data_IF_097897371421
#
_entry.id   IF_097897371421
#
_cell.length_a   1.000
_cell.length_b   1.000
_cell.length_c   1.000
_cell.angle_alpha   90.00
_cell.angle_beta   90.00
_cell.angle_gamma   90.00
#
_symmetry.space_group_name_H-M   'P 1'
#
loop_
_entity.id
_entity.type
_entity.pdbx_description
1 polymer ?
#
# COMPACT_ATOMS: atom_id res chain seq x y z
N UNK A 1 -0.06 -18.13 27.56
CA UNK A 1 0.94 -18.95 28.07
C UNK A 1 1.76 -18.94 26.70
N UNK A 2 3.28 -18.84 26.39
CA UNK A 2 3.73 -18.88 25.18
C UNK A 2 4.11 -20.63 25.58
N UNK A 3 3.19 -21.60 24.89
CA UNK A 3 3.05 -22.83 24.29
C UNK A 3 4.41 -23.12 23.29
N UNK A 4 5.48 -23.72 23.64
CA UNK A 4 6.61 -23.70 22.68
C UNK A 4 6.12 -24.88 21.63
N UNK A 5 5.76 -24.33 20.57
CA UNK A 5 4.98 -25.13 19.47
C UNK A 5 6.32 -25.82 18.92
N UNK A 6 6.09 -26.91 18.74
CA UNK A 6 7.59 -27.70 18.08
C UNK A 6 6.56 -27.97 16.62
N UNK A 7 7.47 -28.07 15.63
CA UNK A 7 7.68 -28.09 14.25
C UNK A 7 7.95 -29.76 14.07
N UNK A 8 7.36 -30.56 13.83
CA UNK A 8 8.11 -32.22 14.00
C UNK A 8 8.53 -32.82 12.36
N UNK A 9 8.26 -32.29 11.59
CA UNK A 9 8.48 -32.76 10.45
C UNK A 9 7.79 -31.63 9.38
N UNK A 10 9.23 -31.24 8.51
CA UNK A 10 8.67 -30.39 7.22
C UNK A 10 9.04 -31.37 6.28
N UNK A 11 8.23 -32.19 5.43
CA UNK A 11 8.31 -33.12 4.32
C UNK A 11 7.76 -32.11 2.96
N UNK A 12 8.67 -32.59 1.77
CA UNK A 12 9.12 -31.95 0.44
C UNK A 12 8.24 -33.48 -0.24
N UNK A 13 7.23 -32.91 -0.27
CA UNK A 13 6.89 -34.90 -1.94
C UNK A 13 6.11 -33.67 -2.67
N UNK A 14 7.02 -34.27 -3.30
CA UNK A 14 6.62 -33.51 -5.21
C UNK A 14 6.05 -32.26 -5.22
N UNK A 15 4.79 -32.22 -5.35
CA UNK A 15 4.55 -30.46 -5.72
C UNK A 15 4.11 -29.69 -4.32
N UNK A 16 4.18 -30.25 -3.12
CA UNK A 16 3.52 -29.65 -2.07
C UNK A 16 4.33 -30.12 -0.80
N UNK A 17 4.15 -29.04 -0.45
CA UNK A 17 4.96 -28.91 1.18
C UNK A 17 3.83 -29.65 2.16
N UNK A 18 4.38 -30.64 3.01
CA UNK A 18 3.62 -31.02 3.84
C UNK A 18 4.18 -30.68 5.09
N UNK A 19 3.19 -29.99 6.09
CA UNK A 19 4.25 -29.70 7.10
C UNK A 19 3.13 -30.52 8.59
N UNK A 20 3.78 -31.12 9.41
CA UNK A 20 2.88 -31.98 10.42
C UNK A 20 3.31 -31.02 11.42
N UNK A 21 2.19 -30.62 12.30
CA UNK A 21 2.14 -29.58 12.97
C UNK A 21 1.24 -30.86 14.36
N UNK A 22 2.14 -30.50 15.32
CA UNK A 22 1.25 -30.70 16.38
C UNK A 22 1.19 -29.78 17.78
N UNK A 23 0.33 -29.14 17.84
CA UNK A 23 0.21 -28.20 18.63
C UNK A 23 -0.79 -28.68 19.95
N UNK A 24 0.10 -28.67 21.14
CA UNK A 24 -0.87 -29.57 22.65
C UNK A 24 -1.93 -28.27 22.77
N UNK A 25 -3.13 -28.33 23.05
CA UNK A 25 -4.05 -27.91 23.11
C UNK A 25 -5.28 -28.39 24.45
N UNK A 26 -5.74 -27.87 25.75
CA UNK A 26 -6.75 -27.91 26.06
C UNK A 26 -7.70 -27.29 26.08
N UNK A 27 -8.95 -27.77 25.75
CA UNK A 27 -10.30 -26.96 25.93
C UNK A 27 -10.82 -27.01 24.57
N UNK A 28 -12.45 -27.11 24.58
CA UNK A 28 -13.16 -26.82 24.07
C UNK A 28 -13.85 -25.08 23.58
N UNK A 29 -13.98 -24.81 22.30
CA UNK A 29 -14.91 -23.73 21.29
C UNK A 29 -14.59 -23.59 20.12
N UNK A 30 -15.60 -23.05 19.59
CA UNK A 30 -15.73 -22.56 18.26
C UNK A 30 -14.52 -22.87 16.94
N UNK A 31 -15.07 -23.71 15.91
CA UNK A 31 -14.23 -23.56 14.86
C UNK A 31 -14.07 -22.42 14.16
N UNK A 32 -12.54 -22.26 13.84
CA UNK A 32 -11.97 -21.04 13.18
C UNK A 32 -11.60 -21.52 11.89
N UNK A 33 -12.30 -21.01 11.09
CA UNK A 33 -11.98 -21.25 9.52
C UNK A 33 -10.45 -21.05 8.89
N UNK A 34 -10.47 -22.35 8.44
CA UNK A 34 -9.03 -21.98 7.60
C UNK A 34 -8.65 -20.66 6.66
N UNK A 35 -8.15 -19.81 6.69
CA UNK A 35 -7.81 -18.30 6.50
C UNK A 35 -5.98 -18.49 5.31
N UNK A 36 -5.81 -18.10 4.71
CA UNK A 36 -4.72 -17.14 4.55
C UNK A 36 -4.35 -16.40 3.93
N UNK A 37 -3.14 -15.38 4.30
CA UNK A 37 -2.85 -14.25 4.31
C UNK A 37 -1.00 -14.27 3.69
N UNK A 38 -1.28 -13.49 1.95
CA UNK A 38 0.72 -13.53 2.06
C UNK A 38 0.94 -11.91 1.89
N UNK A 39 2.22 -11.27 3.05
CA UNK A 39 2.38 -9.95 3.14
C UNK A 39 3.85 -10.48 2.40
N UNK A 40 4.84 -8.96 2.43
CA UNK A 40 3.67 -7.77 2.41
C UNK A 40 2.87 -8.23 0.77
N UNK A 41 1.59 -6.97 0.77
CA UNK A 41 0.88 -6.83 -0.19
C UNK A 41 1.31 -6.13 -1.45
N UNK A 42 2.46 -5.19 -1.40
CA UNK A 42 3.33 -4.57 -2.67
C UNK A 42 5.02 -4.96 -2.11
N UNK A 43 5.86 -4.55 -3.18
CA UNK A 43 7.02 -4.84 -2.91
C UNK A 43 8.30 -3.45 -3.31
N UNK A 44 9.21 -2.80 -2.17
CA UNK A 44 9.45 -2.05 -2.05
C UNK A 44 10.78 -1.59 -2.43
N UNK A 45 11.61 -2.61 -2.32
CA UNK A 45 12.81 -2.83 -2.35
C UNK A 45 13.14 -4.41 -2.85
N UNK A 46 14.38 -4.84 -3.26
CA UNK A 46 14.49 -6.32 -3.91
C UNK A 46 15.98 -6.52 -3.20
N UNK A 47 16.57 -7.85 -2.65
CA UNK A 47 15.54 -8.92 -2.50
C UNK A 47 14.66 -8.84 -1.18
N UNK A 48 13.43 -9.31 -1.27
CA UNK A 48 12.52 -8.85 -0.27
C UNK A 48 12.22 -10.41 0.25
N UNK A 49 11.49 -10.23 1.66
CA UNK A 49 11.19 -11.02 2.77
C UNK A 49 9.33 -11.40 1.89
N UNK A 50 8.68 -12.89 1.85
CA UNK A 50 7.60 -12.81 1.78
C UNK A 50 7.22 -13.54 3.28
N UNK A 51 6.35 -13.10 3.45
CA UNK A 51 5.53 -13.95 4.84
C UNK A 51 4.08 -14.73 4.40
N UNK A 52 3.39 -16.19 4.72
CA UNK A 52 2.41 -16.44 4.81
C UNK A 52 1.90 -16.41 6.03
N UNK A 53 1.33 -16.70 6.33
CA UNK A 53 0.15 -16.15 8.06
C UNK A 53 -0.82 -17.48 7.35
N UNK A 54 -1.44 -18.19 8.17
CA UNK A 54 -2.17 -19.32 7.87
C UNK A 54 -3.23 -19.20 9.26
N UNK A 55 -4.12 -19.09 9.63
CA UNK A 55 -5.23 -18.91 10.49
C UNK A 55 -5.45 -20.17 10.56
N UNK A 56 -5.52 -21.24 11.58
CA UNK A 56 -5.97 -22.52 12.09
C UNK A 56 -6.07 -22.80 13.24
N UNK A 57 -7.17 -23.57 12.84
CA UNK A 57 -7.57 -24.54 14.20
C UNK A 57 -6.23 -25.35 15.06
N UNK A 58 -5.95 -25.00 16.03
CA UNK A 58 -4.89 -26.09 16.90
C UNK A 58 -5.36 -27.28 16.83
N UNK A 59 -5.34 -28.24 16.23
CA UNK A 59 -5.46 -29.44 16.92
C UNK A 59 -4.04 -30.00 16.82
N UNK A 60 -4.05 -31.65 17.92
CA UNK A 60 -2.75 -32.09 17.79
C UNK A 60 -2.18 -33.01 16.66
N UNK A 61 -3.27 -33.19 15.26
CA UNK A 61 -2.19 -33.98 14.68
C UNK A 61 -2.75 -33.16 12.90
N UNK A 62 -3.09 -31.76 12.81
CA UNK A 62 -3.00 -31.69 11.09
C UNK A 62 -2.18 -31.56 10.68
N UNK A 63 -2.17 -32.01 9.12
CA UNK A 63 -1.29 -32.15 8.08
C UNK A 63 -2.00 -30.97 7.30
N UNK A 64 -1.21 -30.30 7.27
CA UNK A 64 -0.96 -29.12 6.32
C UNK A 64 -0.70 -29.13 5.25
N UNK A 65 -1.31 -29.24 3.83
CA UNK A 65 -0.42 -29.53 2.63
C UNK A 65 -0.50 -27.63 2.31
N UNK A 66 0.59 -27.11 1.26
CA UNK A 66 1.14 -25.67 0.72
C UNK A 66 1.46 -26.10 -0.47
N UNK A 67 1.00 -25.41 -1.40
CA UNK A 67 1.30 -25.19 -3.07
C UNK A 67 1.47 -23.42 -2.65
N UNK A 68 2.80 -23.06 -3.25
CA UNK A 68 2.93 -22.33 -3.73
C UNK A 68 3.13 -21.78 -5.50
N UNK A 69 2.52 -21.29 -5.99
CA UNK A 69 2.23 -20.96 -7.29
C UNK A 69 2.88 -19.27 -7.96
N UNK A 70 3.75 -19.08 -9.20
CA UNK A 70 4.10 -18.19 -9.51
C UNK A 70 3.63 -17.83 -10.79
N UNK A 71 3.14 -16.85 -11.15
CA UNK A 71 2.49 -16.88 -12.51
C UNK A 71 1.93 -18.40 -13.20
N UNK A 72 0.95 -18.91 -12.26
CA UNK A 72 0.26 -19.83 -12.36
C UNK A 72 1.38 -21.54 -12.35
N UNK A 73 2.48 -21.34 -12.56
CA UNK A 73 3.56 -22.60 -12.18
C UNK A 73 3.47 -22.74 -10.58
N UNK A 74 3.37 -23.80 -10.68
CA UNK A 74 4.18 -24.36 -9.02
C UNK A 74 5.48 -24.64 -8.69
N UNK A 75 5.97 -23.55 -8.02
CA UNK A 75 7.44 -23.32 -7.48
C UNK A 75 7.92 -23.87 -5.82
N UNK A 76 6.69 -24.62 -5.44
CA UNK A 76 6.92 -24.99 -4.07
C UNK A 76 8.09 -25.85 -3.86
N UNK A 77 8.50 -26.23 -4.54
CA UNK A 77 9.81 -26.88 -4.72
C UNK A 77 11.20 -26.07 -4.50
N UNK A 78 11.42 -25.27 -5.84
CA UNK A 78 12.43 -24.07 -5.76
C UNK A 78 12.67 -23.26 -4.81
N UNK A 79 11.27 -22.85 -4.40
CA UNK A 79 11.64 -21.71 -3.16
C UNK A 79 11.87 -22.23 -1.90
N UNK A 80 11.89 -23.32 -1.66
CA UNK A 80 11.80 -23.68 -0.38
C UNK A 80 13.14 -24.20 -0.07
N UNK A 81 14.00 -25.09 -1.47
CA UNK A 81 15.37 -25.63 -0.84
C UNK A 81 16.22 -24.75 -0.56
N UNK A 82 16.16 -23.58 -0.86
CA UNK A 82 17.70 -22.31 -0.15
C UNK A 82 16.73 -21.92 1.08
N UNK A 83 15.49 -21.72 0.93
CA UNK A 83 14.99 -21.74 3.07
C UNK A 83 15.01 -22.85 3.63
N UNK A 84 14.79 -24.12 3.25
CA UNK A 84 15.48 -25.25 4.47
C UNK A 84 17.07 -25.37 4.52
N UNK A 85 17.80 -24.49 4.01
CA UNK A 85 19.26 -24.36 4.56
C UNK A 85 19.36 -23.34 5.83
N UNK A 86 18.19 -22.22 6.09
CA UNK A 86 18.05 -21.90 7.39
C UNK A 86 17.46 -22.84 8.26
N UNK A 87 17.72 -22.74 9.61
CA UNK A 87 17.29 -23.06 10.50
C UNK A 87 16.24 -23.31 10.77
N UNK A 88 15.15 -23.74 10.93
CA UNK A 88 13.63 -24.22 10.79
C UNK A 88 13.04 -23.21 11.98
N UNK A 89 13.58 -22.75 12.97
CA UNK A 89 13.19 -22.29 13.41
C UNK A 89 13.02 -20.47 12.90
N UNK A 90 13.29 -20.53 12.13
CA UNK A 90 13.14 -19.13 11.11
C UNK A 90 11.83 -19.35 9.71
N UNK A 91 11.86 -20.33 9.51
CA UNK A 91 11.04 -20.47 8.64
C UNK A 91 9.86 -20.44 8.90
N UNK A 92 9.38 -21.14 10.00
CA UNK A 92 8.16 -21.04 10.21
C UNK A 92 8.01 -21.20 11.78
N UNK A 93 7.07 -20.23 12.06
CA UNK A 93 7.14 -19.16 13.21
C UNK A 93 5.28 -19.53 13.75
N UNK A 94 5.38 -19.59 15.39
CA UNK A 94 4.03 -19.63 15.73
C UNK A 94 4.07 -18.21 16.55
N UNK A 95 3.65 -16.72 16.21
CA UNK A 95 3.62 -15.84 16.82
C UNK A 95 2.00 -15.97 18.06
N UNK A 96 1.50 -16.23 17.70
CA UNK A 96 0.43 -17.04 18.44
C UNK A 96 -0.36 -18.40 18.55
N UNK A 97 -1.08 -18.76 19.14
CA UNK A 97 -1.85 -20.25 19.52
C UNK A 97 -2.57 -20.75 17.84
N UNK A 98 -2.68 -19.94 17.12
CA UNK A 98 -3.80 -20.06 15.78
C UNK A 98 -2.92 -19.78 14.51
N UNK A 99 -2.39 -19.23 15.00
CA UNK A 99 -1.49 -18.45 13.85
C UNK A 99 0.23 -19.48 13.31
N UNK A 100 -0.15 -19.51 12.15
CA UNK A 100 1.46 -20.30 11.59
C UNK A 100 1.68 -19.17 10.84
N UNK A 101 2.87 -18.55 10.84
CA UNK A 101 3.89 -17.88 10.13
C UNK A 101 4.69 -18.54 9.42
N UNK A 102 5.09 -18.83 8.22
CA UNK A 102 6.00 -19.00 7.11
C UNK A 102 6.49 -18.20 6.63
N UNK A 103 7.89 -17.77 6.78
CA UNK A 103 8.75 -16.70 6.14
C UNK A 103 9.89 -17.55 5.10
N UNK A 104 9.46 -16.93 4.11
CA UNK A 104 10.86 -17.17 2.69
C UNK A 104 11.49 -15.59 2.74
N UNK A 105 12.97 -15.55 2.97
CA UNK A 105 13.66 -14.29 2.90
C UNK A 105 14.17 -14.65 1.62
N UNK A 106 14.73 -13.57 0.88
CA UNK A 106 15.72 -12.99 0.19
C UNK A 106 15.31 -13.72 -1.36
N UNK A 107 13.83 -13.38 -1.30
CA UNK A 107 13.31 -13.69 -2.90
C UNK A 107 13.55 -12.10 -3.46
N UNK A 108 14.17 -12.87 -4.94
CA UNK A 108 14.29 -11.41 -6.22
C UNK A 108 13.81 -12.24 -6.76
N UNK A 109 13.06 -11.37 -7.89
CA UNK A 109 11.80 -11.19 -9.24
C UNK A 109 12.53 -10.67 -10.07
N UNK A 110 12.69 -11.36 -11.42
CA UNK A 110 12.63 -9.93 -12.37
C UNK A 110 12.13 -9.36 -12.78
N UNK A 111 12.33 -8.08 -14.23
CA UNK A 111 10.84 -6.90 -13.69
C UNK A 111 10.34 -7.46 -14.47
N UNK A 112 8.70 -7.63 -14.24
CA UNK A 112 7.82 -7.82 -14.88
C UNK A 112 6.61 -7.69 -13.87
N UNK A 113 5.29 -8.34 -14.21
CA UNK A 113 4.43 -8.60 -13.48
C UNK A 113 4.39 -9.75 -12.83
N UNK A 114 4.14 -10.03 -11.78
CA UNK A 114 4.35 -11.53 -11.17
C UNK A 114 3.34 -12.12 -10.27
N UNK A 115 2.38 -12.77 -10.35
CA UNK A 115 1.29 -13.19 -9.61
C UNK A 115 1.79 -14.30 -8.38
N UNK A 116 1.54 -14.14 -7.42
CA UNK A 116 2.16 -15.10 -5.69
C UNK A 116 0.95 -15.64 -5.43
N UNK A 117 0.43 -16.84 -5.71
CA UNK A 117 -0.62 -17.69 -5.36
C UNK A 117 -0.28 -18.85 -4.01
N UNK A 118 -1.08 -18.46 -3.22
CA UNK A 118 -0.59 -19.72 -2.06
C UNK A 118 -2.43 -20.67 -1.72
N UNK A 119 -2.15 -22.17 -1.78
CA UNK A 119 -2.96 -22.60 -1.75
C UNK A 119 -2.44 -23.34 -0.47
N UNK A 120 -3.83 -23.48 0.90
CA UNK A 120 -3.48 -24.17 1.59
C UNK A 120 -4.81 -25.00 1.68
N UNK A 121 -4.24 -26.45 2.03
CA UNK A 121 -5.37 -27.77 2.63
C UNK A 121 -5.47 -27.79 4.10
N UNK A 122 -5.60 -28.88 4.82
CA UNK A 122 -5.76 -29.46 5.71
C UNK A 122 -6.19 -30.85 5.69
N UNK A 123 -5.85 -31.79 6.75
CA UNK A 123 -6.38 -33.08 6.77
C UNK A 123 -7.89 -33.45 6.77
N UNK A 124 -8.80 -32.23 6.93
CA UNK A 124 -10.52 -32.32 6.99
C UNK A 124 -10.77 -32.24 5.91
N UNK A 125 -9.78 -31.81 4.59
CA UNK A 125 -10.33 -31.52 3.41
C UNK A 125 -10.77 -30.09 3.18
N UNK A 126 -10.79 -28.82 3.78
CA UNK A 126 -10.69 -27.90 3.98
C UNK A 126 -9.63 -27.16 3.56
N UNK A 127 -9.71 -25.96 2.67
CA UNK A 127 -8.60 -25.10 1.63
C UNK A 127 -9.07 -23.78 1.60
N UNK A 128 -7.62 -23.15 1.75
CA UNK A 128 -8.23 -21.58 1.84
C UNK A 128 -6.78 -21.44 0.44
N UNK A 129 -6.75 -20.18 0.11
CA UNK A 129 -6.18 -19.75 -0.74
C UNK A 129 -5.92 -17.97 -0.92
N UNK A 130 -5.14 -17.48 -1.20
CA UNK A 130 -4.63 -15.83 -1.18
C UNK A 130 -3.76 -15.99 -2.52
N UNK A 131 -3.57 -14.72 -3.26
CA UNK A 131 -2.98 -14.15 -4.32
C UNK A 131 -2.31 -12.94 -4.24
N UNK A 132 -0.92 -12.72 -4.90
CA UNK A 132 -0.96 -11.42 -5.02
C UNK A 132 -0.21 -11.14 -5.90
N UNK A 133 -0.41 -9.43 -6.77
CA UNK A 133 0.40 -9.52 -8.13
C UNK A 133 1.51 -8.34 -7.50
N UNK A 134 2.34 -8.74 -7.34
CA UNK A 134 3.72 -7.89 -7.29
C UNK A 134 4.22 -7.55 -9.04
N UNK A 135 4.45 -6.07 -9.05
CA UNK A 135 5.06 -5.28 -9.94
C UNK A 135 6.32 -4.75 -9.73
N UNK A 136 7.23 -5.39 -10.72
CA UNK A 136 8.78 -5.88 -10.45
C UNK A 136 9.56 -4.85 -11.63
N UNK A 137 10.28 -3.57 -11.50
CA UNK A 137 10.90 -3.08 -12.53
C UNK A 137 9.84 -2.05 -13.16
N UNK A 138 8.71 -2.23 -13.11
CA UNK A 138 8.43 -0.88 -13.37
C UNK A 138 7.91 -0.52 -11.61
N UNK A 139 8.66 0.75 -11.40
CA UNK A 139 8.73 1.54 -10.29
C UNK A 139 7.52 2.16 -10.37
N UNK A 140 6.00 1.75 -9.48
CA UNK A 140 5.48 2.91 -9.26
C UNK A 140 6.38 4.10 -8.41
N UNK A 141 6.27 5.25 -9.03
CA UNK A 141 7.39 6.42 -8.30
C UNK A 141 8.06 5.96 -6.74
N UNK A 142 9.11 5.44 -6.73
CA UNK A 142 9.44 5.21 -5.27
C UNK A 142 10.49 5.85 -5.10
N UNK A 143 9.69 7.04 -4.21
CA UNK A 143 10.52 8.59 -3.81
C UNK A 143 9.93 9.20 -5.12
N UNK A 144 9.23 10.33 -4.35
CA UNK A 144 9.20 11.26 -6.00
C UNK A 144 10.61 12.06 -6.09
N UNK A 145 10.71 11.73 -6.95
CA UNK A 145 11.51 12.74 -7.57
C UNK A 145 11.21 14.22 -7.22
N UNK A 146 12.25 14.79 -6.70
CA UNK A 146 11.94 15.90 -5.35
C UNK A 146 10.75 17.36 -6.45
N UNK A 147 9.13 16.98 -6.41
CA UNK A 147 8.30 17.63 -7.51
C UNK A 147 8.82 18.92 -7.45
N UNK A 148 9.42 19.69 -8.50
CA UNK A 148 9.76 20.84 -8.89
C UNK A 148 8.42 21.58 -9.46
N UNK A 149 8.54 22.95 -8.19
CA UNK A 149 6.85 23.43 -8.80
C UNK A 149 7.49 24.17 -9.96
N UNK A 150 8.71 24.55 -10.13
CA UNK A 150 8.67 25.08 -11.60
C UNK A 150 8.96 24.24 -12.66
N UNK A 151 9.10 22.88 -12.67
CA UNK A 151 8.58 21.87 -13.77
C UNK A 151 7.64 21.12 -14.06
N UNK A 152 6.98 20.68 -12.87
CA UNK A 152 5.70 19.89 -12.48
C UNK A 152 4.50 20.20 -12.11
N UNK A 153 4.67 21.43 -11.55
CA UNK A 153 3.10 21.94 -10.54
C UNK A 153 2.83 22.88 -11.55
N UNK A 154 3.64 24.35 -11.88
CA UNK A 154 3.11 25.82 -12.56
C UNK A 154 3.04 25.68 -14.10
N UNK A 155 3.12 24.38 -14.84
CA UNK A 155 2.36 24.36 -15.82
C UNK A 155 0.90 23.87 -15.60
N UNK A 156 0.86 23.23 -14.43
CA UNK A 156 -0.74 22.55 -14.29
C UNK A 156 -1.43 23.97 -13.76
N UNK A 157 -1.15 24.77 -12.83
CA UNK A 157 -1.42 25.95 -12.12
C UNK A 157 -1.62 26.70 -13.33
N UNK A 158 -0.61 27.25 -14.15
CA UNK A 158 -0.64 28.13 -15.79
C UNK A 158 -1.42 27.39 -16.42
N UNK A 159 -2.16 26.42 -16.56
CA UNK A 159 -2.69 26.07 -17.90
C UNK A 159 -4.56 25.92 -17.41
N UNK A 160 -4.87 25.79 -16.10
CA UNK A 160 -6.22 25.51 -15.46
C UNK A 160 -6.24 26.06 -14.72
N UNK A 161 -5.75 26.71 -13.81
CA UNK A 161 -5.34 28.12 -12.65
C UNK A 161 -5.73 29.61 -12.53
N UNK A 162 -3.90 29.46 -13.28
CA UNK A 162 -3.91 31.00 -12.96
C UNK A 162 -3.92 31.46 -14.07
N UNK A 163 -5.56 31.34 -14.60
CA UNK A 163 -6.35 32.26 -15.72
C UNK A 163 -6.77 33.75 -15.22
N UNK A 164 -6.32 34.56 -15.72
CA UNK A 164 -7.04 35.97 -15.78
C UNK A 164 -8.69 35.74 -15.53
N UNK A 165 -9.27 36.09 -14.70
CA UNK A 165 -10.40 36.23 -14.22
C UNK A 165 -10.53 35.05 -13.16
N UNK A 166 -10.10 34.16 -13.08
CA UNK A 166 -10.31 33.41 -12.17
C UNK A 166 -9.18 33.30 -11.02
N UNK A 167 -7.78 32.56 -11.23
CA UNK A 167 -6.77 32.55 -10.34
C UNK A 167 -5.54 33.66 -10.81
N UNK A 168 -5.37 34.70 -11.27
CA UNK A 168 -4.54 35.63 -11.85
C UNK A 168 -5.33 36.74 -12.18
N UNK A 169 -4.26 37.86 -12.45
CA UNK A 169 -4.85 39.44 -13.00
C UNK A 169 -5.08 39.75 -11.51
N UNK A 170 -5.75 41.01 -11.84
CA UNK A 170 -5.31 42.70 -10.96
C UNK A 170 -6.64 41.68 -9.62
N UNK A 171 -7.91 41.44 -9.98
CA UNK A 171 -9.29 40.67 -9.47
C UNK A 171 -9.16 39.00 -9.35
N UNK A 172 -8.60 38.61 -8.97
CA UNK A 172 -8.34 37.43 -8.60
C UNK A 172 -9.55 36.79 -7.49
N UNK A 173 -10.34 35.49 -8.61
CA UNK A 173 -11.27 34.97 -7.39
C UNK A 173 -11.00 34.50 -6.16
N UNK A 174 -11.76 34.46 -5.20
CA UNK A 174 -11.45 34.79 -3.91
C UNK A 174 -10.27 35.46 -3.21
N UNK A 175 -9.51 36.86 -4.05
CA UNK A 175 -8.29 37.28 -3.42
C UNK A 175 -7.14 36.07 -3.66
N UNK A 176 -7.33 35.08 -4.55
CA UNK A 176 -5.88 34.10 -4.40
C UNK A 176 -5.75 34.10 -6.27
N UNK A 177 -4.33 34.22 -6.14
CA UNK A 177 -3.43 34.67 -7.49
C UNK A 177 -2.16 33.66 -7.27
N UNK A 178 -2.69 32.67 -8.37
CA UNK A 178 -1.75 31.24 -8.55
C UNK A 178 -0.36 32.08 -9.96
N UNK A 179 -0.56 33.04 -9.96
CA UNK A 179 0.63 33.77 -10.49
C UNK A 179 1.98 34.23 -9.92
N UNK A 180 1.31 33.84 -8.45
CA UNK A 180 2.35 34.24 -7.36
C UNK A 180 2.00 33.36 -5.85
N UNK A 181 1.88 32.43 -6.04
CA UNK A 181 1.33 31.73 -5.39
C UNK A 181 2.00 31.31 -3.98
N UNK A 182 3.40 31.93 -3.94
CA UNK A 182 4.15 31.76 -2.78
C UNK A 182 4.02 33.15 -1.99
N UNK A 183 3.47 34.32 -2.74
CA UNK A 183 2.90 35.52 -2.01
C UNK A 183 1.80 35.66 -0.75
N UNK A 184 2.76 35.99 0.64
CA UNK A 184 1.41 35.72 1.82
C UNK A 184 0.87 36.18 1.72
N UNK A 185 -0.22 37.43 0.80
CA UNK A 185 -1.20 38.34 1.07
C UNK A 185 -2.13 37.34 0.01
N UNK A 186 -1.70 37.52 -0.55
CA UNK A 186 -2.48 36.70 -2.06
C UNK A 186 -2.24 35.74 -2.58
N UNK A 187 -1.28 34.92 -2.44
CA UNK A 187 -0.67 33.64 -2.99
C UNK A 187 -1.28 32.33 -2.44
N UNK A 188 -0.84 31.46 -2.31
CA UNK A 188 -1.58 29.71 -1.75
C UNK A 188 -0.87 28.87 -0.83
N UNK A 189 0.54 28.98 -1.04
CA UNK A 189 1.48 28.49 0.24
C UNK A 189 1.35 29.23 1.08
N UNK A 190 0.79 28.45 2.57
CA UNK A 190 0.72 29.27 3.69
C UNK A 190 -0.17 30.13 4.27
N UNK A 191 -0.63 30.44 3.09
CA UNK A 191 -2.39 31.62 3.17
C UNK A 191 -3.29 30.49 3.66
N UNK A 192 -4.68 31.51 4.70
CA UNK A 192 -5.45 30.72 4.90
C UNK A 192 -6.51 31.03 3.79
N UNK A 193 -7.06 30.15 3.36
CA UNK A 193 -8.25 30.12 2.60
C UNK A 193 -9.76 30.99 3.16
N UNK A 194 -9.93 31.44 1.94
CA UNK A 194 -11.45 32.55 2.47
C UNK A 194 -12.57 31.75 2.88
N UNK A 195 -12.80 30.76 2.06
CA UNK A 195 -13.74 30.18 1.95
C UNK A 195 -13.99 28.74 3.17
N UNK A 196 -12.90 29.09 3.66
CA UNK A 196 -12.69 28.21 5.19
C UNK A 196 -11.13 28.40 5.98
N UNK A 197 -11.21 29.72 6.90
CA UNK A 197 -10.35 30.52 6.99
C UNK A 197 -9.50 29.31 8.67
N UNK A 198 -10.37 27.95 8.51
CA UNK A 198 -9.22 27.33 9.72
C UNK A 198 -8.15 26.45 9.04
N UNK A 199 -8.41 26.83 7.30
CA UNK A 199 -7.90 25.33 6.56
C UNK A 199 -6.83 26.55 5.71
N UNK A 200 -5.80 26.28 5.69
CA UNK A 200 -4.46 26.84 4.62
C UNK A 200 -5.27 26.58 3.16
N UNK A 201 -4.87 27.18 1.95
CA UNK A 201 -4.98 27.50 0.90
C UNK A 201 -4.11 25.92 0.46
N UNK A 202 -3.35 26.11 0.82
CA UNK A 202 -2.13 25.22 0.69
C UNK A 202 -1.13 24.70 2.17
N UNK A 203 -1.65 24.08 2.79
CA UNK A 203 -0.61 23.67 3.64
C UNK A 203 0.71 22.92 3.54
N UNK A 204 2.13 23.41 3.55
CA UNK A 204 2.99 22.62 3.43
C UNK A 204 3.54 21.53 4.20
N UNK A 205 3.87 20.03 3.75
CA UNK A 205 4.08 19.04 4.26
C UNK A 205 2.65 18.22 4.26
N UNK A 206 1.57 19.00 4.45
CA UNK A 206 -0.17 18.20 4.74
C UNK A 206 -1.22 18.30 3.42
N UNK A 207 -0.98 17.44 2.61
CA UNK A 207 -2.07 17.78 1.43
C UNK A 207 -3.49 17.33 1.89
N UNK A 208 -3.54 16.62 2.73
CA UNK A 208 -5.27 16.51 3.13
C UNK A 208 -6.02 17.29 3.84
N UNK A 209 -4.81 18.57 4.37
CA UNK A 209 -5.56 19.39 5.12
C UNK A 209 -4.85 20.86 4.27
N UNK A 210 -5.08 20.65 3.39
CA UNK A 210 -4.91 21.59 2.00
C UNK A 210 -6.23 22.17 1.52
N UNK A 211 -6.61 23.00 1.64
CA UNK A 211 -7.84 23.77 0.68
C UNK A 211 -8.36 23.19 -0.70
N UNK A 212 -6.96 23.47 -1.47
CA UNK A 212 -6.77 23.29 -2.94
C UNK A 212 -7.27 22.02 -2.96
N UNK A 213 -6.62 21.33 -2.43
CA UNK A 213 -6.95 19.62 -2.33
C UNK A 213 -8.28 18.91 -2.64
N UNK A 214 -8.87 19.32 -1.64
CA UNK A 214 -10.62 19.49 -1.54
C UNK A 214 -11.14 20.20 -2.63
N UNK A 215 -11.10 21.35 -3.18
CA UNK A 215 -11.17 21.91 -4.37
C UNK A 215 -10.98 21.06 -5.93
N UNK A 216 -10.23 20.41 -5.77
CA UNK A 216 -9.30 19.71 -7.09
C UNK A 216 -10.60 18.14 -7.04
N UNK A 217 -9.94 17.90 -5.98
CA UNK A 217 -10.82 16.51 -5.90
C UNK A 217 -12.67 16.85 -5.82
N UNK A 218 -12.94 17.48 -5.34
CA UNK A 218 -14.63 17.88 -4.96
C UNK A 218 -14.65 17.60 -3.98
N UNK A 219 -14.33 17.31 -2.92
CA UNK A 219 -14.53 17.11 -1.66
C UNK A 219 -14.30 18.62 -0.81
N UNK A 220 -14.76 19.68 -0.96
CA UNK A 220 -14.75 20.93 -0.22
C UNK A 220 -15.73 20.43 0.82
N UNK A 221 -17.16 20.41 0.67
CA UNK A 221 -18.12 20.07 1.30
C UNK A 221 -17.69 19.68 2.83
N UNK A 222 -16.92 18.48 2.44
CA UNK A 222 -16.97 17.56 3.48
C UNK A 222 -15.92 17.89 4.44
N UNK A 223 -14.69 18.95 3.71
CA UNK A 223 -13.77 19.45 4.76
C UNK A 223 -14.49 20.80 5.49
N UNK A 224 -16.00 20.75 5.11
CA UNK A 224 -16.64 22.18 5.71
C UNK A 224 -16.81 23.23 5.34
N UNK A 225 -15.91 23.29 3.72
CA UNK A 225 -15.69 24.56 3.22
C UNK A 225 -17.14 24.93 2.04
N UNK A 226 -16.88 25.66 1.06
CA UNK A 226 -18.03 25.28 0.03
C UNK A 226 -17.87 25.46 -1.11
N UNK A 227 -18.96 26.08 -2.29
CA UNK A 227 -19.07 26.22 -3.60
C UNK A 227 -18.54 25.17 -4.20
N UNK A 228 -18.21 25.25 -5.70
CA UNK A 228 -17.90 24.09 -6.36
C UNK A 228 -16.23 23.63 -6.60
N UNK A 229 -16.26 22.22 -7.05
CA UNK A 229 -15.09 21.69 -7.87
C UNK A 229 -14.52 22.39 -8.86
N UNK A 230 -12.94 22.48 -8.42
CA UNK A 230 -11.99 23.40 -9.33
C UNK A 230 -11.56 22.50 -10.26
N UNK A 231 -10.98 22.98 -11.34
CA UNK A 231 -11.50 23.67 -12.55
C UNK A 231 -13.00 24.36 -12.64
N UNK A 232 -13.62 24.99 -12.35
CA UNK A 232 -14.67 25.76 -12.37
C UNK A 232 -15.25 25.33 -13.72
N UNK A 233 -16.32 24.62 -13.49
CA UNK A 233 -16.87 23.71 -14.94
C UNK A 233 -16.39 22.88 -15.73
N UNK A 234 -15.22 22.91 -15.16
CA UNK A 234 -14.23 21.53 -16.37
C UNK A 234 -13.22 22.54 -17.24
N UNK A 235 -12.52 21.63 -18.02
CA UNK A 235 -12.20 19.93 -17.62
C UNK A 235 -11.77 20.02 -16.38
N UNK A 236 -11.49 18.92 -15.20
CA UNK A 236 -10.69 18.71 -14.31
C UNK A 236 -9.43 18.02 -14.18
N UNK A 237 -8.89 18.35 -13.36
CA UNK A 237 -7.64 17.87 -13.69
C UNK A 237 -7.93 16.20 -13.71
N UNK A 238 -6.52 15.47 -14.25
CA UNK A 238 -5.96 14.06 -14.18
C UNK A 238 -6.30 13.46 -13.30
N UNK A 239 -6.49 12.15 -12.45
CA UNK A 239 -5.81 12.04 -11.47
C UNK A 239 -4.28 12.01 -11.50
N UNK A 240 -3.65 11.99 -11.94
CA UNK A 240 -1.94 12.41 -12.47
C UNK A 240 -1.68 13.64 -11.65
N UNK A 241 -2.60 14.65 -12.44
CA UNK A 241 -2.34 16.12 -11.99
C UNK A 241 -2.41 16.21 -10.93
N UNK A 242 -3.54 15.97 -10.10
CA UNK A 242 -3.51 15.90 -9.02
C UNK A 242 -2.59 15.38 -8.03
N UNK A 243 -2.21 14.40 -8.23
CA UNK A 243 -1.17 13.43 -7.63
C UNK A 243 0.22 14.01 -7.41
N UNK A 244 0.39 14.80 -8.48
CA UNK A 244 1.31 15.40 -8.76
C UNK A 244 1.42 17.04 -7.71
N UNK A 245 0.22 17.49 -8.02
CA UNK A 245 0.13 18.75 -6.68
C UNK A 245 0.29 17.90 -5.21
N UNK A 246 -0.81 16.75 -4.90
CA UNK A 246 -1.04 16.41 -3.61
C UNK A 246 0.97 15.66 -3.12
N UNK A 247 1.95 15.50 -4.29
CA UNK A 247 3.18 15.37 -3.92
C UNK A 247 4.13 16.74 -3.62
N UNK A 248 4.00 17.29 -4.36
CA UNK A 248 4.74 18.66 -4.21
C UNK A 248 4.33 19.55 -3.05
N UNK A 249 3.14 19.18 -2.30
CA UNK A 249 2.71 19.59 -0.99
C UNK A 249 3.00 18.56 -0.09
N UNK A 250 2.87 17.31 -0.25
CA UNK A 250 4.00 16.34 0.91
C UNK A 250 5.32 16.64 1.23
N UNK A 251 6.12 17.03 0.74
CA UNK A 251 7.39 17.41 0.33
C UNK A 251 7.74 18.66 0.67
N UNK A 252 6.61 19.92 1.15
CA UNK A 252 6.84 20.77 1.68
C UNK A 252 6.25 22.12 0.85
N UNK A 253 5.69 21.95 -0.08
CA UNK A 253 5.16 23.14 -1.05
C UNK A 253 6.60 23.85 -1.41
N UNK A 254 7.76 22.89 -1.72
CA UNK A 254 8.77 24.42 -1.97
C UNK A 254 9.00 24.81 -3.46
N UNK A 255 9.51 25.91 -3.55
CA UNK A 255 10.02 26.85 -4.94
C UNK A 255 11.09 26.39 -5.71
N UNK A 256 10.67 25.15 -6.20
CA UNK A 256 12.48 24.70 -6.60
C UNK A 256 12.01 24.49 -7.85
#
# INVERSE_FOLDING_TARGET
MKGKISIYRLLVTGFSLLLTLAIPFAGSRAELPLEVQILPREVTTQPFEFSITVKVQPDINSLFSFNLLLNDQDITFALIVPALRLPESRIATFPDANTLKIVVPGVSLPNGTHKVEVKVGNSTGETASDSVTYIIGEQPPTQPSSISFSTDVKPIFDSRCAITGCHAGPNPQQGMNLSTPFDTTVGAVGVPSRELPSMLRINPGNPDNSYLVHKIQGTQEQAGGFGARMPFGGPFLTNEQIQTIREWISQGAKNN
#
